data_IF_608390921813
#
_entry.id   IF_608390921813
#
_cell.length_a   1.000
_cell.length_b   1.000
_cell.length_c   1.000
_cell.angle_alpha   90.00
_cell.angle_beta   90.00
_cell.angle_gamma   90.00
#
_symmetry.space_group_name_H-M   'P 1'
#
loop_
_entity.id
_entity.type
_entity.pdbx_description
1 polymer ?
#
# COMPACT_ATOMS: atom_id res chain seq x y z
N UNK A 1 -33.77 -3.97 -16.44
CA UNK A 1 -32.44 -4.47 -15.40
C UNK A 1 -33.25 -4.36 -14.08
N UNK A 2 -33.40 -5.53 -13.23
CA UNK A 2 -33.74 -5.61 -12.37
C UNK A 2 -32.48 -4.76 -11.29
N UNK A 3 -33.08 -4.23 -10.24
CA UNK A 3 -32.01 -3.52 -9.22
C UNK A 3 -31.51 -4.65 -8.46
N UNK A 4 -29.97 -4.71 -8.88
CA UNK A 4 -28.81 -5.62 -7.83
C UNK A 4 -29.04 -5.59 -6.78
N UNK A 5 -28.47 -6.67 -5.67
CA UNK A 5 -29.10 -6.67 -3.95
C UNK A 5 -27.61 -6.83 -3.87
N UNK A 6 -26.86 -6.72 -2.88
CA UNK A 6 -26.20 -7.14 -1.70
C UNK A 6 -26.42 -7.97 -0.96
N UNK A 7 -26.59 -9.64 -1.31
CA UNK A 7 -27.28 -10.41 -0.41
C UNK A 7 -26.28 -10.96 1.35
N UNK A 8 -25.27 -10.62 0.68
CA UNK A 8 -24.71 -11.28 1.79
C UNK A 8 -23.18 -9.91 2.35
N UNK A 9 -22.95 -10.18 3.69
CA UNK A 9 -21.99 -9.25 4.24
C UNK A 9 -21.12 -9.85 5.17
N UNK A 10 -19.75 -8.97 4.61
CA UNK A 10 -18.94 -9.30 5.41
C UNK A 10 -17.28 -8.40 5.79
N UNK A 11 -16.39 -8.52 6.75
CA UNK A 11 -15.58 -7.56 6.39
C UNK A 11 -14.21 -8.68 6.28
N UNK A 12 -13.64 -7.90 5.16
CA UNK A 12 -12.75 -8.41 4.11
C UNK A 12 -10.86 -7.76 4.88
N UNK A 13 -10.27 -8.31 5.06
CA UNK A 13 -9.04 -7.73 5.30
C UNK A 13 -8.05 -8.58 4.68
N UNK A 14 -7.65 -8.10 3.66
CA UNK A 14 -6.43 -8.90 2.83
C UNK A 14 -4.91 -8.38 2.96
N UNK A 15 -4.81 -6.95 3.74
CA UNK A 15 -3.97 -6.74 4.39
C UNK A 15 -4.10 -5.91 5.67
N UNK A 16 -2.55 -6.21 6.62
CA UNK A 16 -3.43 -6.17 8.08
C UNK A 16 -3.45 -4.52 8.31
N UNK A 17 -4.64 -4.52 9.16
CA UNK A 17 -5.05 -3.22 9.52
C UNK A 17 -5.78 -2.84 8.44
N UNK A 18 -6.51 -3.11 6.87
CA UNK A 18 -6.97 -2.58 6.22
C UNK A 18 -8.30 -2.90 6.41
N UNK A 19 -9.73 -3.05 6.72
CA UNK A 19 -10.79 -3.66 6.75
C UNK A 19 -11.58 -3.08 6.04
N UNK A 20 -12.24 -3.85 5.02
CA UNK A 20 -13.08 -3.62 3.76
C UNK A 20 -14.61 -4.09 4.26
N UNK A 21 -15.66 -3.18 3.65
CA UNK A 21 -16.80 -3.96 3.76
C UNK A 21 -17.06 -5.12 2.55
N UNK A 22 -17.02 -6.07 2.31
CA UNK A 22 -16.96 -6.84 1.72
C UNK A 22 -18.87 -7.21 1.35
N UNK A 23 -19.21 -7.46 0.35
CA UNK A 23 -20.39 -8.17 -0.29
C UNK A 23 -20.45 -9.07 -1.40
N UNK A 24 -21.49 -10.42 -1.29
CA UNK A 24 -21.80 -10.73 -2.36
C UNK A 24 -23.05 -10.93 -2.77
N UNK A 25 -23.52 -10.48 -4.27
CA UNK A 25 -24.53 -10.01 -4.51
C UNK A 25 -25.48 -10.93 -5.04
N UNK A 26 -26.86 -10.94 -5.38
CA UNK A 26 -27.79 -11.40 -6.04
C UNK A 26 -27.14 -12.83 -6.98
N UNK A 27 -26.73 -12.20 -8.04
CA UNK A 27 -26.53 -12.59 -9.65
C UNK A 27 -24.63 -13.38 -8.89
N UNK A 28 -24.17 -13.51 -7.72
CA UNK A 28 -23.05 -14.05 -7.24
C UNK A 28 -21.60 -13.47 -7.07
N UNK A 29 -22.38 -11.73 -7.90
CA UNK A 29 -20.49 -11.33 -7.96
C UNK A 29 -19.97 -10.93 -6.20
N UNK A 30 -19.12 -11.62 -6.21
CA UNK A 30 -18.65 -10.30 -5.26
C UNK A 30 -17.51 -9.19 -5.11
N UNK A 31 -17.94 -8.48 -3.90
CA UNK A 31 -17.63 -6.94 -4.55
C UNK A 31 -17.37 -6.35 -3.30
N UNK A 32 -16.44 -5.23 -3.45
CA UNK A 32 -16.21 -4.26 -2.05
C UNK A 32 -16.39 -3.07 -2.17
N UNK A 33 -16.95 -2.85 -0.75
CA UNK A 33 -17.76 -1.21 -0.84
C UNK A 33 -16.01 -0.25 -1.14
N UNK A 34 -16.59 0.61 -2.12
CA UNK A 34 -15.69 1.83 -2.28
C UNK A 34 -14.59 2.74 -1.39
N UNK A 35 -15.05 2.63 -0.52
CA UNK A 35 -14.29 3.44 0.36
C UNK A 35 -13.17 2.33 0.97
N UNK A 36 -13.79 0.90 1.39
CA UNK A 36 -12.28 -0.31 1.67
C UNK A 36 -11.63 -0.30 0.10
N UNK A 37 -12.14 -0.35 -0.95
CA UNK A 37 -11.15 -0.37 -1.70
C UNK A 37 -10.24 0.73 -2.14
N UNK A 38 -10.54 1.72 -1.97
CA UNK A 38 -9.87 2.98 -2.10
C UNK A 38 -8.70 3.07 -1.25
N UNK A 39 -8.94 2.18 0.32
CA UNK A 39 -8.09 2.51 1.56
C UNK A 39 -6.83 1.15 1.19
N UNK A 40 -7.74 -0.12 0.69
CA UNK A 40 -6.74 -1.52 0.32
C UNK A 40 -5.81 -0.58 -1.21
N UNK A 41 -6.40 -0.21 -2.48
CA UNK A 41 -5.53 -0.06 -2.92
C UNK A 41 -4.11 1.50 -2.94
N UNK A 42 -4.48 2.04 -1.88
CA UNK A 42 -3.70 3.21 -0.90
C UNK A 42 -4.49 4.45 -2.41
N UNK A 43 -5.07 4.27 -2.73
CA UNK A 43 -6.01 6.01 -3.16
C UNK A 43 -6.79 6.46 -2.75
N UNK A 44 -6.82 7.94 -2.80
CA UNK A 44 -8.03 8.65 -2.18
C UNK A 44 -9.40 8.63 -2.59
N UNK A 45 -10.36 8.32 -1.76
CA UNK A 45 -11.81 8.10 -2.15
C UNK A 45 -12.61 8.57 -3.09
N UNK A 46 -12.24 9.88 -2.60
CA UNK A 46 -12.62 10.77 -4.09
C UNK A 46 -11.73 10.80 -5.80
N UNK A 47 -10.48 10.45 -5.39
CA UNK A 47 -9.99 9.95 -6.82
C UNK A 47 -10.43 8.56 -7.04
N UNK A 48 -10.48 7.42 -6.58
CA UNK A 48 -11.31 6.30 -6.86
C UNK A 48 -12.69 6.71 -7.51
N UNK A 49 -13.81 7.12 -6.92
CA UNK A 49 -14.91 7.61 -7.25
C UNK A 49 -14.92 8.41 -8.56
N UNK A 50 -13.86 9.37 -8.71
CA UNK A 50 -13.67 9.71 -10.11
C UNK A 50 -13.08 9.03 -11.63
N UNK A 51 -13.16 7.24 -11.00
CA UNK A 51 -12.58 6.37 -12.18
C UNK A 51 -13.64 6.19 -12.56
N UNK A 52 -14.63 6.44 -12.59
CA UNK A 52 -16.20 5.73 -13.33
C UNK A 52 -15.96 7.03 -14.69
N UNK A 53 -15.70 8.08 -14.35
CA UNK A 53 -15.72 9.33 -15.30
C UNK A 53 -14.30 9.89 -16.01
N UNK A 54 -13.13 9.78 -15.21
CA UNK A 54 -11.96 9.76 -15.58
C UNK A 54 -11.00 8.49 -16.29
N UNK A 55 -11.67 6.84 -16.36
CA UNK A 55 -10.91 6.56 -16.57
C UNK A 55 -10.50 5.60 -17.91
N UNK A 56 -9.61 5.12 -18.47
CA UNK A 56 -7.92 5.40 -17.60
C UNK A 56 -7.56 6.84 -17.87
N UNK A 57 -6.90 7.47 -16.60
CA UNK A 57 -6.13 8.56 -16.97
C UNK A 57 -5.09 8.37 -17.71
N UNK A 58 -4.45 9.58 -18.67
CA UNK A 58 -3.90 9.62 -20.22
C UNK A 58 -2.48 8.40 -20.22
N UNK A 59 -2.25 8.71 -18.38
CA UNK A 59 -0.74 8.02 -18.09
C UNK A 59 -0.81 6.40 -18.33
N UNK A 60 -2.06 6.11 -17.72
CA UNK A 60 -2.17 4.61 -17.35
C UNK A 60 -3.22 4.11 -19.17
N UNK A 61 -3.70 4.81 -19.41
CA UNK A 61 -4.30 4.59 -20.79
C UNK A 61 -2.97 3.31 -21.75
N UNK A 62 -1.78 3.51 -21.68
CA UNK A 62 -1.68 2.59 -22.82
C UNK A 62 -1.09 1.16 -21.95
N UNK A 63 -1.39 0.85 -20.68
CA UNK A 63 -1.41 -0.12 -19.85
C UNK A 63 -3.06 -0.69 -19.11
N UNK A 64 -4.20 -0.46 -20.00
CA UNK A 64 -5.53 -0.59 -19.89
C UNK A 64 -6.09 -1.47 -21.22
N UNK A 65 -6.51 -2.64 -21.19
CA UNK A 65 -6.71 -3.59 -22.30
C UNK A 65 -8.28 -2.69 -22.82
N UNK A 66 -7.93 -3.03 -24.16
CA UNK A 66 -8.89 -2.06 -25.13
C UNK A 66 -10.31 -2.70 -24.93
N UNK A 67 -11.21 -1.82 -24.66
CA UNK A 67 -12.20 -2.35 -24.29
C UNK A 67 -13.13 -1.85 -22.92
N UNK A 68 -12.42 -1.99 -21.91
CA UNK A 68 -11.97 -2.33 -20.34
C UNK A 68 -12.66 -0.85 -20.11
N UNK A 69 -13.84 -0.80 -19.52
CA UNK A 69 -14.75 -0.03 -18.96
C UNK A 69 -14.57 -0.12 -17.52
N UNK A 70 -14.44 0.95 -16.35
CA UNK A 70 -14.85 0.88 -15.51
C UNK A 70 -15.87 1.67 -14.56
N UNK A 71 -17.17 0.45 -14.90
CA UNK A 71 -18.20 1.22 -14.62
C UNK A 71 -18.70 1.01 -13.06
N UNK A 72 -18.98 1.96 -12.12
CA UNK A 72 -19.15 2.38 -10.64
C UNK A 72 -20.71 1.66 -10.32
N UNK A 73 -20.87 0.56 -10.21
CA UNK A 73 -22.17 -0.33 -9.65
C UNK A 73 -22.97 0.56 -8.19
N UNK A 74 -24.29 1.11 -8.40
CA UNK A 74 -24.65 1.03 -7.21
C UNK A 74 -25.79 0.10 -6.74
N UNK A 75 -25.52 -0.57 -4.97
CA UNK A 75 -26.31 -2.00 -5.06
C UNK A 75 -27.20 -1.46 -3.94
N UNK A 76 -28.42 -2.11 -3.64
CA UNK A 76 -28.67 -2.06 -2.83
C UNK A 76 -28.96 -2.67 -1.65
N UNK A 77 -28.43 -2.20 -0.47
CA UNK A 77 -27.88 -3.57 0.41
C UNK A 77 -29.27 -4.30 1.28
N UNK A 78 -28.86 -5.79 1.11
CA UNK A 78 -30.03 -6.41 1.84
C UNK A 78 -30.14 -7.38 2.91
N UNK A 79 -28.34 -7.58 3.01
CA UNK A 79 -27.78 -8.06 4.13
C UNK A 79 -27.96 -7.93 5.59
N UNK A 80 -28.72 -8.85 6.29
CA UNK A 80 -29.35 -8.21 7.76
C UNK A 80 -28.05 -7.80 8.56
N UNK A 81 -27.04 -8.51 8.48
CA UNK A 81 -26.20 -8.46 9.58
C UNK A 81 -25.36 -7.05 8.78
N UNK A 82 -25.20 -5.87 7.94
CA UNK A 82 -24.39 -5.49 7.37
C UNK A 82 -25.24 -4.07 7.93
N UNK A 83 -24.29 -3.02 8.52
CA UNK A 83 -24.67 -1.89 8.94
C UNK A 83 -24.62 -0.98 8.06
N UNK A 84 -25.12 -0.94 6.88
CA UNK A 84 -25.55 0.12 5.98
C UNK A 84 -26.72 -1.05 5.24
N UNK A 85 -27.66 -1.57 5.80
CA UNK A 85 -28.85 -2.13 5.60
C UNK A 85 -29.82 -1.24 5.10
N UNK A 86 -30.91 -1.10 3.87
CA UNK A 86 -31.63 -0.77 3.47
C UNK A 86 -30.86 0.72 2.42
N UNK A 87 -29.55 0.93 2.80
CA UNK A 87 -28.92 1.88 1.45
C UNK A 87 -28.36 1.36 0.36
N UNK A 88 -28.05 2.49 -0.09
CA UNK A 88 -27.65 1.93 -1.97
C UNK A 88 -25.97 2.12 -1.31
N UNK A 89 -25.11 1.68 -1.87
CA UNK A 89 -23.89 1.81 -1.46
C UNK A 89 -23.21 1.79 -3.13
N UNK A 90 -21.68 2.02 -3.32
CA UNK A 90 -20.90 2.05 -4.71
C UNK A 90 -20.33 0.75 -4.50
N UNK A 91 -19.91 -0.05 -5.02
CA UNK A 91 -19.24 -0.91 -5.07
C UNK A 91 -18.27 -1.48 -6.14
N UNK A 92 -17.61 -2.15 -6.03
CA UNK A 92 -16.35 -2.50 -7.10
C UNK A 92 -16.10 -3.79 -6.70
N UNK A 93 -16.43 -4.62 -8.39
CA UNK A 93 -15.95 -6.45 -8.24
C UNK A 93 -14.21 -6.31 -8.02
N UNK A 94 -14.28 -8.03 -7.62
CA UNK A 94 -12.94 -8.16 -8.75
C UNK A 94 -12.09 -7.98 -9.49
N UNK A 95 -13.11 -7.88 -10.31
CA UNK A 95 -12.38 -7.80 -12.00
C UNK A 95 -12.11 -6.34 -12.02
N UNK A 96 -12.42 -5.33 -11.34
CA UNK A 96 -12.88 -3.95 -11.80
C UNK A 96 -10.86 -3.85 -10.82
N UNK A 97 -11.10 -4.03 -9.53
CA UNK A 97 -10.25 -4.10 -8.49
C UNK A 97 -8.95 -5.11 -9.18
N UNK A 98 -8.58 -6.06 -9.93
CA UNK A 98 -7.76 -6.42 -10.64
C UNK A 98 -7.15 -5.52 -11.37
N UNK A 99 -7.90 -5.34 -12.63
CA UNK A 99 -7.73 -4.23 -13.73
C UNK A 99 -6.94 -2.87 -12.94
N UNK A 100 -7.63 -2.38 -12.19
CA UNK A 100 -6.89 -1.13 -11.42
C UNK A 100 -5.43 -1.29 -11.06
N UNK A 101 -5.30 -2.24 -10.00
CA UNK A 101 -4.04 -3.38 -9.74
C UNK A 101 -2.78 -3.60 -10.71
N UNK A 102 -3.21 -4.32 -12.05
CA UNK A 102 -2.60 -4.62 -13.11
C UNK A 102 -2.70 -3.57 -13.77
N UNK A 103 -3.37 -2.64 -14.03
CA UNK A 103 -2.37 -0.89 -14.87
C UNK A 103 -1.51 -0.37 -13.73
N UNK A 104 -1.66 -0.31 -12.89
CA UNK A 104 -0.70 0.57 -12.15
C UNK A 104 0.65 -0.57 -11.86
N UNK A 105 0.57 -1.59 -11.63
CA UNK A 105 1.67 -2.56 -11.72
C UNK A 105 2.67 -2.50 -12.68
N UNK A 106 1.99 -2.29 -14.07
CA UNK A 106 2.66 -2.15 -15.48
C UNK A 106 3.12 -1.04 -15.43
N UNK A 107 2.37 -0.42 -15.88
CA UNK A 107 2.88 1.54 -15.36
C UNK A 107 4.41 1.60 -14.13
N UNK A 108 3.88 1.17 -13.54
CA UNK A 108 5.00 1.20 -12.95
C UNK A 108 6.15 0.42 -13.23
N UNK A 109 5.96 -0.79 -14.02
CA UNK A 109 7.32 -1.30 -14.28
C UNK A 109 7.92 -0.64 -15.94
N UNK A 110 7.17 -0.13 -16.32
CA UNK A 110 7.64 0.69 -17.25
C UNK A 110 7.98 2.23 -16.69
N UNK A 111 8.21 2.46 -15.69
CA UNK A 111 8.30 4.13 -15.30
C UNK A 111 7.37 5.15 -15.88
N UNK A 112 6.10 4.84 -15.74
CA UNK A 112 5.21 5.33 -16.84
C UNK A 112 4.91 6.14 -15.42
N UNK A 113 4.49 6.07 -14.40
CA UNK A 113 3.86 6.79 -13.27
C UNK A 113 4.25 7.81 -12.78
N UNK A 114 3.69 8.70 -12.45
CA UNK A 114 3.82 10.42 -11.98
C UNK A 114 4.22 9.98 -10.36
N UNK A 115 5.34 11.01 -10.06
CA UNK A 115 5.50 11.16 -8.38
C UNK A 115 4.52 10.75 -7.49
N UNK A 116 2.95 11.30 -8.12
CA UNK A 116 2.24 11.23 -7.13
C UNK A 116 1.31 9.80 -7.03
N UNK A 117 1.75 9.04 -8.35
CA UNK A 117 1.23 7.71 -8.30
C UNK A 117 2.22 7.03 -8.24
N UNK A 118 3.68 7.13 -7.72
CA UNK A 118 4.67 6.06 -7.61
C UNK A 118 4.05 5.02 -6.31
N UNK A 119 3.69 5.56 -5.27
CA UNK A 119 2.99 4.69 -3.88
C UNK A 119 2.14 3.86 -4.04
N UNK A 120 1.06 4.35 -4.83
CA UNK A 120 0.05 2.77 -5.65
C UNK A 120 0.34 2.16 -6.50
N UNK A 121 1.52 2.24 -7.32
CA UNK A 121 2.10 1.38 -8.31
C UNK A 121 3.07 0.12 -7.47
N UNK A 122 3.80 0.77 -6.24
CA UNK A 122 4.42 0.19 -5.22
C UNK A 122 3.46 -0.96 -4.18
N UNK A 123 2.59 -0.49 -3.82
CA UNK A 123 1.52 -0.78 -3.13
C UNK A 123 0.75 -1.79 -4.13
N UNK A 124 -0.11 -1.38 -5.28
CA UNK A 124 -0.36 -2.57 -6.24
C UNK A 124 0.72 -4.05 -6.36
N UNK A 125 1.57 -3.52 -6.45
CA UNK A 125 2.94 -4.45 -6.90
C UNK A 125 2.98 -5.59 -5.72
N UNK A 126 2.79 -4.72 -4.41
CA UNK A 126 3.08 -5.77 -2.92
C UNK A 126 1.47 -6.25 -2.91
N UNK A 127 0.83 -5.76 -3.33
CA UNK A 127 -0.70 -6.60 -3.06
C UNK A 127 -0.85 -7.69 -4.10
N UNK A 128 -0.64 -7.54 -5.34
CA UNK A 128 -0.79 -8.83 -6.11
C UNK A 128 0.34 -10.10 -6.15
N UNK A 129 1.23 -9.64 -5.46
CA UNK A 129 2.83 -10.20 -4.91
C UNK A 129 1.82 -11.56 -3.46
N UNK A 130 1.08 -10.90 -3.04
CA UNK A 130 0.62 -11.49 -1.58
C UNK A 130 -0.37 -12.35 -2.00
N UNK A 131 -1.52 -11.52 -2.92
CA UNK A 131 -3.07 -12.07 -3.20
C UNK A 131 -2.54 -13.52 -4.16
N UNK A 132 -1.09 -13.44 -5.01
CA UNK A 132 -0.80 -14.55 -5.98
C UNK A 132 -0.65 -16.04 -4.97
N UNK A 133 0.48 -15.41 -3.56
CA UNK A 133 1.11 -16.40 -3.04
C UNK A 133 0.28 -17.03 -2.50
N UNK A 134 -1.15 -15.77 -1.74
CA UNK A 134 -2.51 -16.81 -1.23
C UNK A 134 -3.26 -17.76 -1.68
N UNK A 135 -3.06 -16.97 -3.10
CA UNK A 135 -4.25 -17.96 -4.16
C UNK A 135 -3.20 -19.17 -4.56
N UNK A 136 -2.56 -19.78 -4.47
CA UNK A 136 -1.53 -20.49 -4.92
C UNK A 136 -1.10 -21.32 -3.47
N UNK A 137 -0.78 -20.98 -2.52
CA UNK A 137 -0.88 -21.82 -1.41
C UNK A 137 -2.35 -22.20 -1.23
N UNK A 138 -3.41 -21.78 -0.94
CA UNK A 138 -4.74 -22.29 -1.03
C UNK A 138 -4.98 -22.93 -2.00
N UNK A 139 -5.09 -23.26 -3.44
CA UNK A 139 -4.71 -24.29 -4.76
C UNK A 139 -4.42 -25.87 -3.86
N UNK A 140 -3.05 -25.52 -3.51
CA UNK A 140 -2.34 -26.59 -3.01
C UNK A 140 -2.76 -27.02 -1.88
N UNK A 141 -3.25 -26.90 -1.18
CA UNK A 141 -3.67 -26.99 0.03
C UNK A 141 -4.89 -27.58 0.30
N UNK A 142 -6.13 -26.91 -1.08
CA UNK A 142 -7.34 -27.73 -1.38
C UNK A 142 -6.82 -28.88 -1.79
N UNK A 143 -5.77 -29.11 -3.23
CA UNK A 143 -5.57 -30.25 -4.01
C UNK A 143 -5.03 -31.42 -2.33
N UNK A 144 -4.30 -30.81 -1.50
CA UNK A 144 -3.92 -32.12 -0.30
C UNK A 144 -5.16 -32.17 0.57
N UNK A 145 -6.68 -31.61 0.30
CA UNK A 145 -7.85 -31.92 1.31
C UNK A 145 -7.59 -31.07 2.41
N UNK A 146 -7.26 -30.28 2.20
CA UNK A 146 -6.99 -28.88 3.83
C UNK A 146 -7.56 -27.96 2.67
N UNK A 147 -8.16 -27.11 4.67
CA UNK A 147 -8.94 -25.93 4.63
C UNK A 147 -8.05 -25.00 4.47
N UNK A 148 -7.80 -24.31 3.14
CA UNK A 148 -7.30 -23.36 3.11
C UNK A 148 -7.71 -21.43 3.80
N UNK A 149 -7.09 -20.68 4.64
CA UNK A 149 -7.54 -19.40 5.18
C UNK A 149 -6.93 -18.79 3.91
N UNK A 150 -7.58 -18.11 3.09
CA UNK A 150 -6.59 -17.27 1.81
C UNK A 150 -6.39 -15.73 2.58
N UNK A 151 -7.20 -14.91 3.42
CA UNK A 151 -7.35 -13.51 3.98
C UNK A 151 -6.56 -13.65 5.05
N UNK A 152 -5.62 -14.89 6.03
CA UNK A 152 -4.72 -14.68 6.96
C UNK A 152 -3.58 -15.11 6.07
N UNK A 153 -3.22 -15.98 4.65
CA UNK A 153 -2.44 -16.23 4.19
C UNK A 153 -1.76 -15.02 3.87
N UNK A 154 -2.89 -13.99 2.77
CA UNK A 154 -2.63 -13.24 1.79
C UNK A 154 -1.89 -11.73 3.15
N UNK A 155 -2.09 -11.76 4.50
CA UNK A 155 -2.18 -10.88 5.09
C UNK A 155 -0.43 -11.28 5.80
N UNK A 156 -0.49 -12.60 5.77
CA UNK A 156 0.74 -13.11 6.86
C UNK A 156 1.96 -12.92 5.51
N UNK A 157 1.98 -12.95 3.78
CA UNK A 157 2.44 -12.73 2.81
C UNK A 157 2.49 -11.30 2.15
N UNK A 158 1.35 -10.11 2.84
CA UNK A 158 1.80 -8.82 2.89
C UNK A 158 2.76 -8.20 3.40
N UNK A 159 3.67 -7.45 3.05
CA UNK A 159 4.72 -7.06 3.29
C UNK A 159 4.32 -6.04 4.00
N UNK A 160 4.45 -5.94 5.18
CA UNK A 160 4.34 -4.64 6.44
C UNK A 160 5.88 -4.07 6.35
N UNK A 161 6.14 -3.34 5.40
CA UNK A 161 7.29 -2.84 5.55
C UNK A 161 7.88 -1.96 7.11
N UNK A 162 7.12 -1.72 7.82
CA UNK A 162 6.88 -1.66 9.34
C UNK A 162 7.28 -2.53 9.98
N UNK A 163 6.27 -3.02 9.96
CA UNK A 163 7.08 -4.99 10.57
C UNK A 163 8.07 -5.56 10.10
N UNK A 164 8.55 -5.18 9.26
CA UNK A 164 10.59 -5.58 8.63
C UNK A 164 11.55 -4.88 9.04
N UNK A 165 11.24 -3.15 8.89
CA UNK A 165 11.80 -2.72 9.60
C UNK A 165 12.07 -3.07 10.90
N UNK A 166 10.95 -3.26 11.83
CA UNK A 166 11.18 -3.62 13.18
C UNK A 166 12.32 -5.14 13.57
N UNK A 167 11.68 -6.44 12.49
CA UNK A 167 12.66 -7.15 12.12
C UNK A 167 13.92 -7.12 12.13
N UNK A 168 14.13 -6.39 11.27
CA UNK A 168 15.91 -5.64 10.63
C UNK A 168 16.29 -5.72 12.48
N UNK A 169 15.73 -4.70 13.28
CA UNK A 169 16.29 -4.22 14.73
C UNK A 169 16.03 -2.86 14.36
N UNK A 170 15.29 -2.33 13.69
CA UNK A 170 14.72 -0.78 14.15
C UNK A 170 14.59 -0.77 15.01
N UNK A 171 14.45 0.43 16.10
CA UNK A 171 13.97 0.94 17.41
C UNK A 171 13.61 2.66 17.23
N UNK A 172 12.93 2.62 17.94
CA UNK A 172 12.40 3.95 17.99
C UNK A 172 12.95 4.77 19.45
N UNK A 173 13.91 5.95 19.10
CA UNK A 173 13.99 6.38 21.26
C UNK A 173 13.41 7.27 21.60
N UNK A 174 12.64 7.81 20.46
CA UNK A 174 11.32 8.89 21.24
C UNK A 174 10.20 8.65 21.91
N UNK A 175 9.88 6.82 21.65
CA UNK A 175 8.70 6.44 21.85
C UNK A 175 7.69 6.25 20.70
N UNK A 176 6.56 5.52 20.98
CA UNK A 176 5.38 5.74 20.24
C UNK A 176 5.65 5.62 18.75
N UNK A 177 6.48 4.96 18.36
CA UNK A 177 6.47 4.72 17.03
C UNK A 177 7.41 6.03 16.07
N UNK A 178 7.96 6.94 17.20
CA UNK A 178 8.85 8.06 16.21
C UNK A 178 10.17 7.94 16.33
N UNK A 179 10.98 7.82 15.54
CA UNK A 179 12.30 7.77 14.76
C UNK A 179 12.73 9.31 14.98
N UNK A 180 13.75 9.01 15.76
CA UNK A 180 14.68 10.65 15.26
C UNK A 180 15.64 10.50 14.78
N UNK A 181 16.37 11.59 13.63
CA UNK A 181 17.48 11.15 12.41
C UNK A 181 18.62 10.25 13.48
N UNK A 182 19.04 9.83 14.42
CA UNK A 182 19.98 9.05 15.19
C UNK A 182 19.40 7.82 14.71
N UNK A 183 18.55 7.66 14.97
CA UNK A 183 18.00 6.13 15.02
C UNK A 183 17.54 5.84 13.45
N UNK A 184 17.68 6.48 12.29
CA UNK A 184 17.45 6.53 11.20
C UNK A 184 19.17 6.31 10.48
N UNK A 185 19.91 6.56 10.99
CA UNK A 185 21.36 7.05 10.61
C UNK A 185 22.06 5.52 10.61
N UNK A 186 21.86 5.24 12.33
CA UNK A 186 22.46 4.26 12.98
C UNK A 186 21.85 3.19 12.37
N UNK A 187 20.54 2.59 12.02
CA UNK A 187 20.33 1.87 11.55
C UNK A 187 20.21 1.17 9.95
N UNK A 188 20.37 2.73 9.29
CA UNK A 188 21.07 2.64 7.76
C UNK A 188 22.16 2.49 7.45
N UNK A 189 22.82 2.50 8.63
CA UNK A 189 24.56 3.00 8.41
C UNK A 189 24.99 3.82 7.56
N UNK A 190 24.44 5.19 7.25
CA UNK A 190 24.44 6.54 6.43
C UNK A 190 25.25 7.76 7.03
N UNK A 191 25.69 7.90 6.68
CA UNK A 191 26.28 9.59 7.45
C UNK A 191 24.76 10.63 7.38
N UNK A 192 24.80 11.20 8.56
CA UNK A 192 23.66 12.36 8.88
C UNK A 192 23.55 13.19 7.62
N UNK A 193 24.53 14.20 6.75
CA UNK A 193 24.73 14.46 6.03
C UNK A 193 23.70 13.80 4.99
N UNK A 194 24.15 12.41 4.32
CA UNK A 194 23.52 11.75 3.44
C UNK A 194 21.91 11.38 4.11
N UNK A 195 20.97 11.49 4.80
CA UNK A 195 20.16 11.26 5.13
C UNK A 195 19.30 13.07 5.18
N UNK A 196 20.36 13.84 5.31
CA UNK A 196 19.69 15.30 4.96
C UNK A 196 19.14 15.45 3.79
N UNK A 197 20.35 15.31 3.13
CA UNK A 197 20.13 15.20 1.74
C UNK A 197 19.33 14.76 0.83
N UNK A 198 19.08 13.63 1.63
CA UNK A 198 17.75 12.79 1.14
C UNK A 198 16.42 13.23 1.47
N UNK A 199 15.81 13.47 2.90
CA UNK A 199 14.65 14.49 2.90
C UNK A 199 14.73 15.74 2.45
N UNK A 200 16.00 15.84 1.90
CA UNK A 200 15.45 17.46 1.23
C UNK A 200 15.32 17.21 0.05
N UNK A 201 15.31 16.49 -0.53
CA UNK A 201 14.77 15.95 -2.62
C UNK A 201 13.57 15.47 -2.37
N UNK A 202 12.80 14.25 -0.66
CA UNK A 202 11.54 13.94 -0.95
C UNK A 202 11.12 14.58 0.01
N UNK A 203 10.91 16.19 0.41
CA UNK A 203 10.21 16.86 1.15
C UNK A 203 8.24 16.40 1.00
N UNK A 204 8.22 16.44 -0.20
CA UNK A 204 6.88 16.65 -0.36
C UNK A 204 6.53 15.38 0.17
N UNK A 205 7.28 14.17 0.16
CA UNK A 205 6.98 12.56 0.88
C UNK A 205 6.74 12.38 2.04
N UNK A 206 8.07 12.69 2.58
CA UNK A 206 8.51 12.77 4.23
C UNK A 206 8.51 14.06 4.79
N UNK A 207 7.14 13.86 5.84
CA UNK A 207 6.80 15.59 6.88
C UNK A 207 7.63 15.17 8.24
N UNK A 208 8.33 15.80 8.38
CA UNK A 208 8.75 15.48 10.32
C UNK A 208 8.05 16.22 10.79
N UNK A 209 7.16 15.69 12.06
CA UNK A 209 7.04 16.16 13.15
C UNK A 209 7.54 16.57 14.13
N UNK A 210 7.45 17.68 14.93
CA UNK A 210 7.75 18.37 15.72
C UNK A 210 7.77 17.97 17.19
N UNK A 211 9.02 17.39 17.84
CA UNK A 211 8.95 16.58 19.17
C UNK A 211 8.28 18.02 20.15
N UNK A 212 7.80 17.69 21.13
CA UNK A 212 7.25 18.50 22.37
C UNK A 212 8.67 18.75 23.26
N UNK A 213 8.66 19.67 23.91
CA UNK A 213 9.56 19.96 24.86
C UNK A 213 10.04 18.92 25.61
N UNK A 214 8.98 18.36 26.02
CA UNK A 214 9.28 17.21 27.50
C UNK A 214 10.11 15.64 26.55
N UNK A 215 9.71 15.52 25.28
CA UNK A 215 10.77 14.69 24.83
C UNK A 215 11.95 14.96 24.03
N UNK A 216 12.19 16.33 24.09
CA UNK A 216 12.92 16.70 23.41
C UNK A 216 14.71 17.08 24.84
N UNK A 217 13.25 17.20 25.41
CA UNK A 217 14.48 17.47 27.47
C UNK A 217 15.24 16.01 27.46
N UNK A 218 14.01 15.11 27.72
CA UNK A 218 14.40 13.91 27.61
C UNK A 218 15.65 12.88 27.18
N UNK A 219 16.18 13.47 26.04
CA UNK A 219 17.27 12.92 25.27
C UNK A 219 18.81 14.05 25.71
N UNK A 220 18.39 14.82 26.63
CA UNK A 220 19.73 15.35 27.54
C UNK A 220 20.00 16.13 26.61
N UNK A 221 19.64 17.12 25.58
CA UNK A 221 20.37 18.15 24.61
C UNK A 221 19.77 19.79 25.23
N UNK A 222 20.20 20.57 24.92
CA UNK A 222 20.15 22.07 24.64
C UNK A 222 19.33 22.42 23.35
N UNK A 223 18.93 21.63 22.61
CA UNK A 223 18.13 21.60 21.56
C UNK A 223 17.11 22.27 21.34
N UNK A 224 16.46 23.49 21.26
CA UNK A 224 15.58 24.33 21.22
C UNK A 224 14.10 23.26 20.29
N UNK A 225 14.28 22.62 19.40
CA UNK A 225 13.22 22.24 18.23
C UNK A 225 14.45 21.00 17.70
N UNK A 226 13.34 19.79 17.43
CA UNK A 226 13.93 18.56 17.04
C UNK A 226 13.03 17.96 16.16
N UNK A 227 12.93 17.54 15.15
CA UNK A 227 11.88 16.53 14.49
C UNK A 227 12.16 14.94 14.82
N UNK A 228 11.25 14.55 15.02
CA UNK A 228 10.59 13.15 14.42
C UNK A 228 10.11 12.44 13.20
N UNK A 229 10.17 11.47 12.82
CA UNK A 229 9.40 10.42 11.60
C UNK A 229 8.44 9.24 12.25
N UNK A 230 7.38 9.34 11.41
CA UNK A 230 6.87 8.16 12.02
C UNK A 230 7.29 6.72 11.46
N UNK A 231 7.05 5.65 11.67
CA UNK A 231 7.16 4.37 11.52
C UNK A 231 7.48 4.36 9.26
N UNK A 232 6.21 4.94 8.62
CA UNK A 232 5.92 4.59 7.61
C UNK A 232 6.86 5.23 6.82
N UNK A 233 7.81 6.30 7.58
CA UNK A 233 8.53 7.59 7.04
C UNK A 233 9.56 7.09 6.68
N UNK A 234 10.20 6.46 7.85
CA UNK A 234 10.97 5.32 7.83
C UNK A 234 11.16 4.41 7.16
N UNK A 235 10.42 3.45 7.01
CA UNK A 235 10.23 2.32 5.54
C UNK A 235 10.55 2.96 4.56
N UNK A 236 9.96 4.25 4.02
CA UNK A 236 10.22 4.95 2.86
C UNK A 236 11.64 5.49 2.44
N UNK A 237 12.13 5.81 3.84
CA UNK A 237 13.30 6.01 3.85
C UNK A 237 14.59 5.39 3.58
N UNK A 238 14.66 4.28 4.21
CA UNK A 238 14.73 2.67 4.27
C UNK A 238 15.04 2.40 3.17
N UNK A 239 13.60 1.91 2.22
CA UNK A 239 13.38 1.42 1.09
C UNK A 239 13.96 2.44 -0.18
N UNK A 240 13.99 3.68 -0.13
CA UNK A 240 14.38 4.89 -0.53
C UNK A 240 15.74 4.70 -0.99
N UNK A 241 16.42 4.49 0.27
CA UNK A 241 18.13 4.52 -0.05
C UNK A 241 19.00 3.31 -0.38
N UNK A 242 20.15 3.59 -0.89
CA UNK A 242 20.89 2.41 -1.19
C UNK A 242 21.84 2.20 -0.17
N UNK A 243 21.68 1.94 1.47
CA UNK A 243 22.20 1.80 2.08
C UNK A 243 22.46 -0.28 1.69
N UNK A 244 22.76 -0.85 2.85
CA UNK A 244 23.37 -2.18 3.08
C UNK A 244 21.97 -2.89 3.43
N UNK A 245 21.40 -2.26 4.04
CA UNK A 245 20.11 -2.77 5.24
C UNK A 245 19.28 -2.33 3.96
N UNK A 246 18.95 -0.72 3.62
CA UNK A 246 18.46 -0.73 2.22
C UNK A 246 18.35 -1.11 1.28
N UNK A 247 18.84 -2.03 0.83
CA UNK A 247 19.46 -2.96 -0.25
C UNK A 247 18.95 -3.98 -0.06
N UNK A 248 19.15 -4.95 1.29
CA UNK A 248 18.67 -6.06 1.67
C UNK A 248 17.00 -5.96 1.81
N UNK A 249 16.64 -4.77 2.61
CA UNK A 249 15.32 -4.85 2.66
C UNK A 249 14.16 -4.88 0.82
N UNK A 250 14.96 -3.77 0.04
CA UNK A 250 14.29 -3.74 -0.88
C UNK A 250 14.28 -5.73 -1.68
N UNK A 251 15.55 -6.31 -1.51
CA UNK A 251 15.44 -7.89 -1.86
C UNK A 251 14.15 -8.49 -0.69
N UNK A 252 14.53 -7.87 0.28
CA UNK A 252 13.07 -8.83 0.73
C UNK A 252 11.36 -8.67 0.45
N UNK A 253 11.50 -7.25 0.16
CA UNK A 253 10.23 -6.77 -0.56
C UNK A 253 9.67 -7.34 -1.91
N UNK A 254 10.89 -6.79 -2.71
CA UNK A 254 10.71 -7.03 -4.43
C UNK A 254 11.37 -8.54 -4.50
N UNK A 255 11.94 -9.21 -4.10
CA UNK A 255 12.84 -10.39 -4.50
C UNK A 255 14.46 -9.75 -5.44
N UNK A 256 14.62 -10.85 -5.44
CA UNK A 256 16.42 -10.15 -5.84
C UNK A 256 15.71 -9.26 -7.68
N UNK A 257 15.53 -7.87 -7.28
CA UNK A 257 15.37 -6.72 -8.61
C UNK A 257 16.88 -7.11 -9.25
N UNK A 258 17.24 -7.64 -10.05
CA UNK A 258 18.14 -7.82 -11.51
C UNK A 258 18.65 -6.69 -11.76
N UNK A 259 19.59 -6.42 -12.41
CA UNK A 259 20.04 -5.45 -13.02
C UNK A 259 19.63 -4.57 -13.84
N UNK A 260 18.01 -4.37 -13.74
CA UNK A 260 16.99 -3.58 -14.60
C UNK A 260 16.40 -2.15 -13.82
N UNK A 261 17.11 -2.41 -12.22
CA UNK A 261 17.24 -0.95 -11.65
C UNK A 261 18.58 -0.13 -11.28
N UNK A 262 19.20 0.48 -12.56
CA UNK A 262 20.22 1.22 -12.25
C UNK A 262 19.31 2.29 -11.80
N UNK A 263 19.36 2.89 -10.31
CA UNK A 263 18.53 4.38 -10.00
C UNK A 263 19.66 4.78 -10.88
N UNK A 264 19.03 6.30 -11.68
CA UNK A 264 19.60 7.28 -12.50
C UNK A 264 20.72 7.90 -11.32
N UNK A 265 21.80 7.76 -11.53
CA UNK A 265 22.90 8.43 -10.98
C UNK A 265 22.88 9.62 -11.87
N UNK A 266 22.71 10.60 -11.62
CA UNK A 266 22.55 11.80 -11.94
C UNK A 266 23.41 12.41 -13.08
N UNK A 267 22.70 12.68 -14.43
CA UNK A 267 23.74 13.83 -15.07
C UNK A 267 25.17 14.17 -15.46
N UNK A 268 25.19 14.06 -16.29
CA UNK A 268 25.97 14.74 -17.29
C UNK A 268 27.16 13.38 -18.25
N UNK A 269 26.63 13.58 -19.44
CA UNK A 269 27.13 14.17 -20.68
C UNK A 269 26.08 15.14 -21.79
#
# INVERSE_FOLDING_TARGET
>A
MTERKAVYYGQVELIPGIVCDGYVLDDDTAVTRSRGTAELLGMDHMTLNRVETTWPPKTLKPFVDKGLSVETTLVKVVAKNSPHKGRKIVVYNSNIIETIIRTYVMASGHNALQKNQLHIGKRCSILVCALTRAALEASIKQACGLTPNIQQTAQKNYIDAVKLIKEFGFTCTAGDDIAIKKDITQFLNVPEGTLNSFLRKHKSDIQPIRLNSATIRSFGGKASRMNGYHLDDVTKIALGMDSVIGIELKKQVFGQIGSFAKPDTSAEV
#
